data_IF_212463661692
#
_entry.id   IF_212463661692
#
_cell.length_a   1.000
_cell.length_b   1.000
_cell.length_c   1.000
_cell.angle_alpha   90.00
_cell.angle_beta   90.00
_cell.angle_gamma   90.00
#
_symmetry.space_group_name_H-M   'P 1'
#
loop_
_entity.id
_entity.type
_entity.pdbx_description
1 polymer ?
#
# COMPACT_ATOMS: atom_id res chain seq x y z
N UNK A 1 -16.62 25.18 29.09
CA UNK A 1 -15.92 23.66 29.23
C UNK A 1 -16.05 23.33 28.10
N UNK A 2 -15.06 22.24 27.92
CA UNK A 2 -14.64 21.47 26.62
C UNK A 2 -15.32 19.57 27.06
N UNK A 3 -16.24 19.63 26.13
CA UNK A 3 -17.36 18.44 26.08
C UNK A 3 -16.99 17.38 25.48
N UNK A 4 -15.39 17.37 25.16
CA UNK A 4 -14.64 16.52 24.11
C UNK A 4 -15.48 15.62 23.40
N UNK A 5 -16.23 16.12 22.29
CA UNK A 5 -17.19 15.45 21.01
C UNK A 5 -16.67 14.54 20.85
N UNK A 6 -16.72 13.47 20.56
CA UNK A 6 -15.45 12.17 19.58
C UNK A 6 -16.37 12.16 18.34
N UNK A 7 -18.06 12.28 18.11
CA UNK A 7 -18.66 12.39 16.80
C UNK A 7 -19.10 13.73 16.84
N UNK A 8 -18.73 14.14 15.31
CA UNK A 8 -19.27 14.57 14.69
C UNK A 8 -20.77 14.43 13.54
N UNK A 9 -21.89 15.34 14.14
CA UNK A 9 -22.83 14.97 14.01
C UNK A 9 -23.52 15.52 12.97
N UNK A 10 -22.74 15.79 12.17
CA UNK A 10 -22.71 16.55 10.86
C UNK A 10 -24.38 16.80 10.21
N UNK A 11 -25.25 17.77 11.37
CA UNK A 11 -26.30 18.24 11.21
C UNK A 11 -27.62 16.90 10.71
N UNK A 12 -27.13 15.91 11.44
CA UNK A 12 -28.14 14.66 11.19
C UNK A 12 -28.65 13.71 12.33
N UNK A 13 -30.05 13.54 11.81
CA UNK A 13 -30.02 12.22 13.49
C UNK A 13 -29.09 11.34 13.21
N UNK A 14 -29.04 9.94 13.93
CA UNK A 14 -28.14 9.01 14.17
C UNK A 14 -28.20 8.34 12.85
N UNK A 15 -29.59 7.43 12.95
CA UNK A 15 -29.91 6.52 11.90
C UNK A 15 -29.44 7.27 10.30
N UNK A 16 -30.09 8.32 10.16
CA UNK A 16 -28.99 9.22 8.64
C UNK A 16 -27.73 9.68 8.58
N UNK A 17 -27.00 9.48 9.55
CA UNK A 17 -25.69 9.48 9.58
C UNK A 17 -25.44 8.45 9.25
N UNK A 18 -25.64 7.60 9.96
CA UNK A 18 -25.02 5.92 9.68
C UNK A 18 -25.90 5.62 8.09
N UNK A 19 -26.38 5.60 7.61
CA UNK A 19 -26.80 5.74 6.46
C UNK A 19 -26.14 6.32 5.35
N UNK A 20 -25.76 7.27 5.51
CA UNK A 20 -25.22 8.17 4.64
C UNK A 20 -23.49 8.32 4.85
N UNK A 21 -22.87 7.28 5.64
CA UNK A 21 -21.78 7.04 6.46
C UNK A 21 -21.49 5.58 5.09
N UNK A 22 -22.47 4.98 5.42
CA UNK A 22 -22.78 3.40 4.70
C UNK A 22 -22.90 3.71 3.36
N UNK A 23 -23.23 4.49 2.90
CA UNK A 23 -23.53 4.51 1.11
C UNK A 23 -22.48 5.51 0.50
N UNK A 24 -21.73 6.18 1.42
CA UNK A 24 -20.40 6.35 0.99
C UNK A 24 -19.33 5.76 0.98
N UNK A 25 -19.45 4.97 1.88
CA UNK A 25 -18.10 3.76 2.09
C UNK A 25 -18.22 3.11 0.92
N UNK A 26 -19.60 2.87 0.85
CA UNK A 26 -19.76 1.53 -0.72
C UNK A 26 -19.18 2.45 -1.57
N UNK A 27 -20.13 3.74 -1.90
CA UNK A 27 -19.56 4.75 -3.23
C UNK A 27 -17.93 5.12 -3.13
N UNK A 28 -16.98 4.51 -2.18
CA UNK A 28 -15.55 5.05 -2.00
C UNK A 28 -14.89 3.72 -2.57
N UNK A 29 -15.42 2.47 -1.92
CA UNK A 29 -14.37 1.49 -2.62
C UNK A 29 -15.05 0.68 -3.89
N UNK A 30 -16.50 1.21 -4.47
CA UNK A 30 -16.77 0.92 -6.10
C UNK A 30 -15.81 1.81 -6.48
N UNK A 31 -15.69 2.74 -6.52
CA UNK A 31 -15.02 4.37 -7.37
C UNK A 31 -13.81 4.69 -6.76
N UNK A 32 -13.08 4.33 -5.98
CA UNK A 32 -12.02 4.60 -5.56
C UNK A 32 -11.93 6.23 -5.08
N UNK A 33 -12.12 6.74 -5.72
CA UNK A 33 -12.15 7.90 -5.57
C UNK A 33 -13.84 8.33 -5.20
N UNK A 34 -14.18 9.91 -3.93
CA UNK A 34 -15.17 10.36 -4.27
C UNK A 34 -14.91 12.20 -4.19
N UNK A 35 -16.06 12.66 -4.36
CA UNK A 35 -15.87 14.53 -4.59
C UNK A 35 -16.78 14.87 -3.23
N UNK A 36 -16.38 15.37 -2.20
CA UNK A 36 -17.73 15.70 -1.43
C UNK A 36 -17.00 16.71 -0.17
N UNK A 37 -17.69 16.97 0.93
CA UNK A 37 -17.21 18.41 1.87
C UNK A 37 -16.28 17.44 3.23
N UNK A 38 -15.04 18.70 3.28
CA UNK A 38 -14.13 18.19 4.17
C UNK A 38 -14.63 17.26 5.74
N UNK A 39 -15.66 17.86 6.00
CA UNK A 39 -16.40 17.55 7.10
C UNK A 39 -16.82 16.23 7.13
N UNK A 40 -17.47 15.75 5.96
CA UNK A 40 -17.92 14.16 5.48
C UNK A 40 -16.86 13.58 5.56
N UNK A 41 -15.86 13.71 4.77
CA UNK A 41 -14.74 13.24 4.54
C UNK A 41 -13.75 13.15 6.18
N UNK A 42 -14.10 13.37 7.04
CA UNK A 42 -13.10 13.77 7.86
C UNK A 42 -13.93 12.28 8.80
N UNK A 43 -15.22 12.35 8.64
CA UNK A 43 -15.90 11.61 9.20
C UNK A 43 -16.02 10.37 8.83
N UNK A 44 -15.85 9.78 7.51
CA UNK A 44 -15.77 9.08 6.59
C UNK A 44 -14.56 8.21 7.01
N UNK A 45 -13.27 8.74 6.54
CA UNK A 45 -12.36 8.05 7.18
C UNK A 45 -12.33 7.16 8.38
N UNK A 46 -12.50 7.70 9.31
CA UNK A 46 -12.83 7.39 10.99
C UNK A 46 -13.82 5.66 10.81
N UNK A 47 -14.75 5.78 9.62
CA UNK A 47 -15.49 4.63 9.40
C UNK A 47 -15.03 3.72 8.55
N UNK A 48 -14.16 4.19 7.38
CA UNK A 48 -14.00 3.47 6.41
C UNK A 48 -12.18 2.39 7.24
N UNK A 49 -11.71 2.94 7.60
CA UNK A 49 -10.35 2.84 7.59
C UNK A 49 -10.30 1.37 8.55
N UNK A 50 -11.00 1.16 9.88
CA UNK A 50 -11.29 0.25 10.62
C UNK A 50 -12.37 -0.84 9.69
N UNK A 51 -12.74 -0.66 8.74
CA UNK A 51 -13.89 -1.84 7.87
C UNK A 51 -12.63 -2.56 6.74
N UNK A 52 -11.16 -1.52 6.10
CA UNK A 52 -10.80 -1.98 5.75
C UNK A 52 -9.47 -2.82 6.22
N UNK A 53 -9.28 -2.48 7.46
CA UNK A 53 -8.09 -2.99 8.50
C UNK A 53 -9.07 -4.23 8.66
N UNK A 54 -10.25 -4.59 8.94
CA UNK A 54 -11.11 -5.58 9.54
C UNK A 54 -10.40 -6.82 8.20
N UNK A 55 -11.06 -6.47 6.94
CA UNK A 55 -11.00 -7.29 5.46
C UNK A 55 -9.52 -7.46 5.30
N UNK A 56 -8.73 -6.94 5.86
CA UNK A 56 -7.30 -7.92 5.53
C UNK A 56 -7.37 -9.25 5.86
N UNK A 57 -7.50 -9.41 7.54
CA UNK A 57 -7.61 -11.11 7.84
C UNK A 57 -9.18 -11.42 7.13
N UNK A 58 -9.43 -11.78 5.87
CA UNK A 58 -10.10 -12.90 5.41
C UNK A 58 -10.99 -14.04 6.22
N UNK A 59 -12.04 -13.82 6.88
CA UNK A 59 -12.60 -14.64 7.86
C UNK A 59 -14.20 -14.25 7.24
N UNK A 60 -14.58 -15.43 7.56
CA UNK A 60 -16.68 -15.45 7.36
C UNK A 60 -17.31 -14.51 8.22
N UNK A 61 -16.43 -14.79 9.34
CA UNK A 61 -16.78 -13.46 10.05
C UNK A 61 -16.58 -12.14 10.10
N UNK A 62 -14.97 -12.21 9.90
CA UNK A 62 -14.79 -10.59 8.97
C UNK A 62 -16.13 -10.09 7.95
N UNK A 63 -16.00 -11.15 7.26
CA UNK A 63 -17.04 -10.89 6.04
C UNK A 63 -18.50 -9.76 6.72
N UNK A 64 -18.87 -10.62 7.65
CA UNK A 64 -20.39 -10.64 8.24
C UNK A 64 -20.36 -9.16 8.78
N UNK A 65 -19.17 -9.04 9.76
CA UNK A 65 -19.44 -7.72 10.42
C UNK A 65 -19.07 -6.43 9.04
N UNK A 66 -18.32 -6.42 7.82
CA UNK A 66 -17.64 -5.91 7.36
C UNK A 66 -19.71 -5.32 6.35
N UNK A 67 -20.10 -6.71 5.80
CA UNK A 67 -21.50 -6.43 5.78
C UNK A 67 -22.09 -5.66 6.57
N UNK A 68 -22.50 -5.84 8.08
CA UNK A 68 -23.53 -4.66 8.71
C UNK A 68 -23.27 -3.99 8.30
N UNK A 69 -22.16 -3.63 8.30
CA UNK A 69 -21.78 -1.87 7.90
C UNK A 69 -21.96 -1.37 6.62
N UNK A 70 -21.86 -1.83 5.56
CA UNK A 70 -21.62 -1.39 4.55
C UNK A 70 -22.80 -1.35 3.70
N UNK A 71 -23.99 -2.47 4.39
CA UNK A 71 -25.33 -3.37 3.39
C UNK A 71 -25.64 -3.54 2.24
N UNK A 72 -23.80 -3.53 1.42
CA UNK A 72 -24.01 -3.85 0.04
C UNK A 72 -23.20 -4.75 -0.99
N UNK A 73 -23.76 -5.85 -0.99
CA UNK A 73 -23.02 -7.14 -1.60
C UNK A 73 -21.83 -6.69 -2.91
N UNK A 74 -21.87 -5.99 -3.08
CA UNK A 74 -20.94 -5.75 -4.37
C UNK A 74 -19.46 -4.89 -3.73
N UNK A 75 -19.92 -3.94 -3.36
CA UNK A 75 -19.25 -3.24 -2.19
C UNK A 75 -18.14 -4.04 -1.08
N UNK A 76 -18.66 -4.94 -0.84
CA UNK A 76 -18.48 -6.13 0.50
C UNK A 76 -17.08 -7.02 -0.95
N UNK A 77 -17.69 -7.63 -1.81
CA UNK A 77 -17.09 -8.21 -2.95
C UNK A 77 -15.81 -7.52 -3.42
N UNK A 78 -15.97 -6.45 -3.62
CA UNK A 78 -14.80 -5.67 -4.48
C UNK A 78 -13.56 -4.90 -3.51
N UNK A 79 -14.17 -5.18 -2.09
CA UNK A 79 -13.22 -4.89 -0.75
C UNK A 79 -12.38 -5.86 -0.75
N UNK A 80 -12.97 -7.37 -0.62
CA UNK A 80 -12.01 -8.06 -0.27
C UNK A 80 -11.30 -8.69 -1.45
N UNK A 81 -11.90 -8.04 -3.06
CA UNK A 81 -11.20 -8.69 -4.00
C UNK A 81 -9.99 -8.01 -4.49
N UNK A 82 -10.30 -6.85 -4.27
CA UNK A 82 -9.22 -5.80 -4.75
C UNK A 82 -8.53 -4.77 -4.09
N UNK A 83 -9.11 -4.36 -2.95
CA UNK A 83 -8.87 -3.29 -2.55
C UNK A 83 -8.34 -3.68 -1.16
N UNK A 84 -8.26 -4.74 -1.01
CA UNK A 84 -7.44 -5.55 0.48
C UNK A 84 -6.02 -5.74 0.04
N UNK A 85 -6.22 -6.30 -1.67
CA UNK A 85 -4.70 -7.44 -2.49
C UNK A 85 -4.07 -5.68 -2.72
N UNK A 86 -4.26 -4.47 -3.25
CA UNK A 86 -3.59 -3.35 -3.01
C UNK A 86 -2.89 -2.33 -1.98
N UNK A 87 -3.68 -2.61 -1.38
CA UNK A 87 -3.26 -2.06 0.16
C UNK A 87 -2.14 -3.11 1.30
N UNK A 88 -2.28 -4.78 0.80
CA UNK A 88 -0.89 -5.19 1.30
C UNK A 88 -0.72 -5.07 2.97
N UNK A 89 0.51 -4.99 2.93
CA UNK A 89 0.52 -4.92 4.46
C UNK A 89 1.43 -3.71 5.06
N UNK A 90 0.33 -2.44 4.35
CA UNK A 90 -0.03 -0.95 5.13
C UNK A 90 -0.30 -1.49 6.12
N UNK A 91 -0.13 -0.10 7.26
CA UNK A 91 -0.38 -0.73 8.94
C UNK A 91 -1.74 -0.03 9.04
N UNK A 92 -2.12 1.14 8.32
CA UNK A 92 -3.00 2.39 7.86
C UNK A 92 -3.16 3.65 7.34
N UNK A 93 -3.99 4.56 7.38
CA UNK A 93 -3.94 5.68 6.51
C UNK A 93 -4.38 5.13 5.20
N UNK A 94 -5.50 4.27 4.69
CA UNK A 94 -5.52 3.88 3.55
C UNK A 94 -6.45 4.82 2.68
N UNK A 95 -7.00 6.06 3.49
CA UNK A 95 -7.08 7.04 2.56
C UNK A 95 -6.84 8.44 2.87
N UNK A 96 -6.94 8.99 2.01
CA UNK A 96 -6.48 10.73 1.57
C UNK A 96 -7.34 11.43 1.34
N UNK A 97 -7.10 12.55 1.87
CA UNK A 97 -7.88 13.72 1.74
C UNK A 97 -7.26 15.12 1.01
N UNK A 98 -8.03 15.12 -0.18
CA UNK A 98 -7.47 16.52 -0.64
C UNK A 98 -8.49 17.34 -0.78
N UNK A 99 -7.94 18.98 -0.92
CA UNK A 99 -8.85 20.31 -0.74
C UNK A 99 -8.66 20.56 -2.46
N UNK A 100 -10.32 21.18 -2.72
CA UNK A 100 -10.19 21.38 -3.88
C UNK A 100 -11.00 22.70 -4.00
N UNK A 101 -11.00 23.57 -2.76
CA UNK A 101 -11.54 24.52 -2.80
C UNK A 101 -12.80 24.80 -1.90
N UNK A 102 -13.42 25.73 -2.33
CA UNK A 102 -14.76 26.24 -1.82
C UNK A 102 -15.64 25.90 -2.87
N UNK A 103 -16.91 25.69 -2.38
CA UNK A 103 -18.45 25.25 -3.01
C UNK A 103 -18.68 26.63 -3.35
N UNK A 104 -19.02 27.28 -4.77
CA UNK A 104 -20.08 28.70 -4.63
C UNK A 104 -21.17 28.10 -4.56
N UNK A 105 -21.73 29.28 -3.56
CA UNK A 105 -22.93 29.59 -3.18
C UNK A 105 -23.29 29.17 -2.02
N UNK A 106 -22.74 28.14 -1.16
CA UNK A 106 -22.75 28.13 0.31
C UNK A 106 -20.96 28.29 1.04
N UNK A 107 -20.40 28.54 0.35
CA UNK A 107 -18.86 27.99 0.38
C UNK A 107 -18.63 27.10 1.30
N UNK A 108 -19.01 26.32 1.24
CA UNK A 108 -18.61 24.70 1.75
C UNK A 108 -17.12 24.18 1.39
N UNK A 109 -16.02 23.94 2.26
CA UNK A 109 -14.91 23.47 2.20
C UNK A 109 -15.17 22.04 1.11
N UNK A 110 -14.57 22.24 0.23
CA UNK A 110 -14.70 20.89 -0.77
C UNK A 110 -13.62 20.14 -1.03
N UNK A 111 -13.61 18.64 -1.00
CA UNK A 111 -12.57 17.81 -1.16
C UNK A 111 -12.90 16.64 -1.50
N UNK A 112 -11.58 15.91 -1.91
CA UNK A 112 -11.96 14.54 -3.21
C UNK A 112 -11.22 14.01 -1.61
N UNK A 113 -11.46 12.41 -1.62
CA UNK A 113 -11.41 11.47 -0.64
C UNK A 113 -11.05 10.22 -1.55
N UNK A 114 -9.90 9.58 -1.13
CA UNK A 114 -9.26 8.24 -2.28
C UNK A 114 -8.77 7.50 -1.12
N UNK A 115 -8.62 6.08 -2.04
CA UNK A 115 -8.01 5.28 -1.78
C UNK A 115 -6.57 5.02 -2.43
N UNK A 116 -5.66 5.32 -1.14
CA UNK A 116 -3.95 5.70 -1.50
C UNK A 116 -3.57 5.03 -2.59
N UNK A 117 -3.87 3.66 -2.38
CA UNK A 117 -3.25 2.98 -3.02
C UNK A 117 -3.50 2.81 -4.62
N UNK A 118 -4.57 3.47 -5.04
CA UNK A 118 -5.43 3.55 -6.21
C UNK A 118 -4.99 4.74 -7.21
N UNK A 119 -3.71 5.58 -6.53
CA UNK A 119 -3.46 7.24 -7.23
C UNK A 119 -1.94 6.97 -7.52
N UNK A 120 -1.80 6.14 -8.50
CA UNK A 120 -0.52 5.74 -9.22
C UNK A 120 0.30 6.78 -9.40
N UNK A 121 -0.44 7.86 -10.03
CA UNK A 121 0.78 9.17 -10.01
C UNK A 121 1.18 9.66 -9.20
N UNK A 122 0.02 9.96 -7.51
CA UNK A 122 0.67 10.59 -6.43
C UNK A 122 2.01 9.42 -5.83
N UNK A 123 2.19 8.23 -6.35
CA UNK A 123 2.84 7.03 -5.81
C UNK A 123 4.12 7.11 -6.25
N UNK A 124 4.27 7.48 -7.49
CA UNK A 124 5.44 7.67 -8.74
C UNK A 124 5.90 9.07 -8.12
N UNK A 125 5.16 10.18 -8.17
CA UNK A 125 5.78 11.18 -7.41
C UNK A 125 6.51 11.67 -6.08
N UNK A 126 6.00 10.29 -5.05
CA UNK A 126 6.64 10.36 -3.76
C UNK A 126 8.05 9.45 -4.11
N UNK A 127 7.90 8.77 -4.82
CA UNK A 127 9.02 7.93 -5.30
C UNK A 127 10.63 8.78 -5.65
N UNK A 128 9.93 9.61 -6.91
CA UNK A 128 10.81 10.35 -7.20
C UNK A 128 11.55 11.40 -6.49
N UNK A 129 10.68 12.05 -5.48
CA UNK A 129 11.60 12.67 -4.34
C UNK A 129 12.22 11.92 -3.44
N UNK A 130 12.05 10.75 -2.89
CA UNK A 130 12.82 10.40 -2.04
C UNK A 130 13.67 10.21 -2.54
N UNK A 131 13.98 9.56 -4.37
CA UNK A 131 15.17 9.48 -4.97
C UNK A 131 16.23 10.55 -5.00
N UNK A 132 15.38 11.74 -5.05
CA UNK A 132 16.46 13.36 -4.78
C UNK A 132 16.41 13.88 -3.65
N UNK A 133 16.25 13.39 -2.89
CA UNK A 133 16.43 13.65 -1.52
C UNK A 133 17.61 12.99 -0.96
N UNK A 134 17.79 11.58 -1.71
CA UNK A 134 18.82 10.85 -1.21
C UNK A 134 20.02 11.14 -1.56
N UNK A 135 20.34 11.52 -3.06
CA UNK A 135 21.26 12.21 -3.77
C UNK A 135 21.64 13.49 -3.05
N UNK A 136 21.08 14.56 -2.57
CA UNK A 136 21.56 15.64 -1.96
C UNK A 136 22.45 15.87 -0.50
N UNK A 137 21.71 14.61 0.20
CA UNK A 137 22.77 13.87 1.56
C UNK A 137 23.73 13.47 1.02
N UNK A 138 23.95 12.77 -0.14
CA UNK A 138 25.49 12.15 -0.58
C UNK A 138 26.18 13.35 -0.61
N UNK A 139 25.81 14.03 -0.92
CA UNK A 139 27.38 15.16 -1.92
C UNK A 139 27.49 16.24 -0.53
N UNK A 140 27.36 15.96 0.67
CA UNK A 140 27.71 17.10 1.81
C UNK A 140 28.47 16.15 2.83
N UNK A 141 28.97 15.06 2.52
CA UNK A 141 29.61 14.29 3.46
C UNK A 141 30.36 13.42 2.80
N UNK A 142 31.20 13.73 1.96
CA UNK A 142 32.59 13.01 1.21
C UNK A 142 33.22 13.62 0.64
N UNK A 143 34.41 14.45 1.33
CA UNK A 143 35.91 14.39 0.83
C UNK A 143 36.20 14.19 1.90
N UNK A 144 36.68 12.85 2.03
CA UNK A 144 38.18 11.94 1.93
C UNK A 144 37.77 10.30 2.25
N UNK A 145 38.48 9.77 1.08
CA UNK A 145 38.72 7.89 1.35
C UNK A 145 37.77 7.34 1.22
N UNK A 146 37.13 7.17 0.08
CA UNK A 146 36.83 6.03 -0.57
C UNK A 146 37.11 4.85 -1.47
N UNK A 147 37.92 5.63 -2.60
CA UNK A 147 38.79 5.26 -3.16
C UNK A 147 39.60 3.96 -3.35
N UNK A 148 39.43 3.31 -2.32
CA UNK A 148 40.83 2.03 -1.85
C UNK A 148 39.86 0.72 -1.43
N UNK A 149 38.62 1.05 -0.91
CA UNK A 149 37.79 -0.24 -0.35
C UNK A 149 36.88 -0.74 -1.84
N UNK A 150 36.10 0.29 -2.63
CA UNK A 150 35.51 -0.57 -3.42
C UNK A 150 36.50 -0.81 -4.78
N UNK A 151 37.63 -0.84 -5.48
CA UNK A 151 38.42 -1.85 -5.61
C UNK A 151 38.93 -2.80 -5.14
N UNK A 152 38.85 -3.18 -3.97
CA UNK A 152 39.47 -4.35 -3.19
C UNK A 152 37.91 -5.53 -3.07
N UNK A 153 36.79 -4.76 -2.93
CA UNK A 153 35.81 -5.47 -2.86
C UNK A 153 35.24 -6.15 -4.31
N UNK A 154 35.23 -5.33 -5.61
CA UNK A 154 35.19 -6.17 -7.18
C UNK A 154 35.99 -7.18 -7.43
N UNK A 155 37.10 -7.31 -6.22
CA UNK A 155 37.96 -8.10 -6.74
C UNK A 155 38.22 -9.44 -6.14
N UNK A 156 37.59 -9.02 -5.18
CA UNK A 156 36.92 -10.27 -3.84
C UNK A 156 36.09 -11.12 -4.75
N UNK A 157 35.13 -10.84 -5.32
CA UNK A 157 33.41 -10.88 -5.84
C UNK A 157 33.88 -11.64 -7.04
N UNK A 158 34.73 -11.39 -8.19
CA UNK A 158 35.45 -11.81 -9.74
C UNK A 158 35.87 -13.11 -8.49
N UNK A 159 37.19 -12.75 -8.00
CA UNK A 159 38.04 -14.37 -7.46
C UNK A 159 36.40 -15.47 -6.63
N UNK A 160 35.77 -14.81 -6.30
CA UNK A 160 34.91 -15.72 -5.96
C UNK A 160 33.80 -16.62 -6.70
N UNK A 161 33.56 -15.68 -7.93
CA UNK A 161 32.56 -16.09 -9.22
C UNK A 161 33.10 -16.97 -9.74
N UNK A 162 34.94 -16.70 -9.86
CA UNK A 162 35.78 -18.05 -10.84
C UNK A 162 35.71 -19.20 -9.96
N UNK A 163 35.93 -19.63 -8.34
CA UNK A 163 36.25 -20.26 -7.96
C UNK A 163 34.60 -21.32 -7.80
N UNK A 164 33.68 -20.58 -7.99
CA UNK A 164 32.36 -21.39 -7.75
C UNK A 164 31.90 -22.06 -9.04
N UNK A 165 32.61 -21.35 -10.18
CA UNK A 165 31.95 -22.10 -11.87
C UNK A 165 33.28 -22.78 -11.84
N UNK A 166 34.40 -23.20 -11.40
CA UNK A 166 34.92 -24.09 -11.70
C UNK A 166 34.72 -25.25 -10.73
N UNK A 167 34.41 -25.03 -9.84
CA UNK A 167 33.76 -26.15 -9.11
C UNK A 167 32.41 -26.74 -9.25
N UNK A 168 31.38 -25.88 -10.29
CA UNK A 168 30.39 -26.84 -10.68
C UNK A 168 30.86 -27.23 -12.03
N UNK A 169 31.55 -27.12 -12.82
CA UNK A 169 32.03 -27.66 -14.02
C UNK A 169 32.57 -28.91 -13.59
N UNK A 170 33.75 -29.29 -12.65
CA UNK A 170 33.89 -30.37 -12.03
C UNK A 170 33.05 -31.39 -11.55
N UNK A 171 31.89 -30.55 -10.88
CA UNK A 171 30.77 -31.54 -10.19
C UNK A 171 29.93 -31.94 -11.76
N UNK A 172 29.80 -31.48 -12.60
CA UNK A 172 29.02 -32.06 -13.58
C UNK A 172 29.62 -33.01 -14.50
N UNK A 173 31.16 -33.03 -14.85
CA UNK A 173 32.16 -33.95 -14.72
C UNK A 173 31.70 -35.33 -14.26
N UNK A 174 32.12 -35.35 -12.92
CA UNK A 174 31.80 -36.06 -12.32
C UNK A 174 30.12 -37.05 -11.83
N UNK A 175 29.12 -36.71 -12.56
CA UNK A 175 27.76 -36.86 -12.66
C UNK A 175 27.59 -37.47 -13.93
N UNK A 176 28.38 -37.08 -15.10
CA UNK A 176 28.42 -37.45 -16.15
C UNK A 176 28.78 -38.88 -16.47
N UNK A 177 30.34 -39.06 -15.84
CA UNK A 177 30.95 -40.04 -15.74
C UNK A 177 30.07 -41.72 -15.04
N UNK A 178 29.54 -41.12 -13.89
CA UNK A 178 28.65 -41.92 -12.88
C UNK A 178 27.05 -42.35 -13.87
N UNK A 179 26.95 -41.62 -14.62
CA UNK A 179 25.73 -42.17 -15.51
C UNK A 179 25.76 -42.94 -16.88
N UNK A 180 27.10 -42.79 -17.47
CA UNK A 180 27.56 -43.78 -17.69
C UNK A 180 27.58 -44.75 -17.59
N UNK A 181 28.27 -45.30 -16.38
CA UNK A 181 28.90 -46.28 -15.74
C UNK A 181 27.35 -47.34 -15.02
N UNK A 182 26.41 -46.57 -14.98
CA UNK A 182 25.06 -47.10 -14.98
C UNK A 182 24.55 -47.91 -16.41
N UNK A 183 24.44 -46.72 -16.68
CA UNK A 183 23.89 -47.19 -18.24
C UNK A 183 24.50 -48.46 -19.25
N UNK A 184 25.57 -48.81 -19.29
CA UNK A 184 26.92 -49.53 -19.51
C UNK A 184 26.58 -50.82 -18.55
N UNK A 185 25.83 -51.06 -17.90
CA UNK A 185 25.56 -52.25 -16.11
C UNK A 185 23.94 -52.31 -16.52
N UNK A 186 23.61 -52.10 -17.51
CA UNK A 186 22.16 -52.73 -17.43
C UNK A 186 21.99 -53.17 -18.94
#
# INVERSE_FOLDING_TARGET
MRHNKSINHLGRTSSHRKAMLSNMSSSLIMHKRITTTVAKAKALKKYVEPLITKAKNDTTHNRRIVFSYLEDKNAVSELFREVVVKVGDRPGGYTRILRTGNRLGDNAEMCIIELVDYNEAMLEAKESKKKSSRRSRKSKSASTDTNKVEKAVETTVEEASEEVNNAVEDATVVVEEKVEKVIDSV
#
